data_IF_328596407375
#
_entry.id   IF_328596407375
#
_cell.length_a   1.000
_cell.length_b   1.000
_cell.length_c   1.000
_cell.angle_alpha   90.00
_cell.angle_beta   90.00
_cell.angle_gamma   90.00
#
_symmetry.space_group_name_H-M   'P 1'
#
loop_
_entity.id
_entity.type
_entity.pdbx_description
1 polymer ?
#
# COMPACT_ATOMS: atom_id res chain seq x y z
N UNK A 1 -4.21 -23.23 11.35
CA UNK A 1 -4.21 -22.33 9.65
C UNK A 1 -4.50 -20.91 9.60
N UNK A 2 -5.80 -20.37 9.92
CA UNK A 2 -5.57 -19.29 10.13
C UNK A 2 -5.00 -18.24 10.69
N UNK A 3 -4.39 -18.71 12.48
CA UNK A 3 -3.85 -18.39 13.38
C UNK A 3 -2.23 -18.67 13.27
N UNK A 4 -2.25 -19.78 12.77
CA UNK A 4 -0.81 -20.13 12.45
C UNK A 4 -0.20 -19.14 11.43
N UNK A 5 1.21 -18.67 11.54
CA UNK A 5 2.24 -18.31 10.67
C UNK A 5 2.58 -19.25 9.54
N UNK A 6 2.55 -18.81 8.44
CA UNK A 6 2.13 -19.75 7.14
C UNK A 6 4.04 -19.71 7.07
N UNK A 7 4.85 -18.57 7.29
CA UNK A 7 6.21 -18.33 7.05
C UNK A 7 7.06 -19.00 8.07
N UNK A 8 6.68 -19.04 8.91
CA UNK A 8 6.96 -20.35 10.21
C UNK A 8 6.90 -21.49 9.99
N UNK A 9 6.24 -22.05 9.30
CA UNK A 9 5.60 -23.37 8.93
C UNK A 9 6.81 -23.35 7.48
N UNK A 10 6.95 -22.51 6.65
CA UNK A 10 7.63 -22.57 5.35
C UNK A 10 9.01 -22.41 5.99
N UNK A 11 9.31 -22.42 6.71
CA UNK A 11 11.46 -22.18 7.08
C UNK A 11 11.74 -23.51 7.63
N UNK A 12 10.76 -24.64 7.60
CA UNK A 12 11.18 -25.59 7.45
C UNK A 12 11.73 -26.39 5.82
N UNK A 13 11.58 -25.51 4.89
CA UNK A 13 11.91 -25.72 3.54
C UNK A 13 12.74 -25.08 2.84
N UNK A 14 12.44 -23.64 3.61
CA UNK A 14 12.97 -22.92 2.67
C UNK A 14 13.53 -21.95 3.75
N UNK A 15 15.20 -21.67 3.75
CA UNK A 15 15.84 -20.95 4.95
C UNK A 15 15.16 -19.24 4.93
N UNK A 16 15.03 -18.75 6.71
CA UNK A 16 14.23 -17.42 6.76
C UNK A 16 15.27 -17.03 5.89
N UNK A 17 16.59 -16.54 5.65
CA UNK A 17 17.42 -15.87 4.71
C UNK A 17 17.25 -15.62 3.32
N UNK A 18 16.63 -16.88 2.77
CA UNK A 18 16.28 -16.70 1.34
C UNK A 18 14.87 -15.86 1.06
N UNK A 19 13.84 -16.30 2.43
CA UNK A 19 12.42 -15.33 2.40
C UNK A 19 12.48 -14.28 2.31
N UNK A 20 13.84 -13.69 3.12
CA UNK A 20 13.95 -12.29 3.39
C UNK A 20 14.44 -11.60 2.22
N UNK A 21 15.63 -12.14 2.14
CA UNK A 21 16.53 -11.97 0.48
C UNK A 21 15.53 -12.01 -0.46
N UNK A 22 14.39 -12.65 -0.64
CA UNK A 22 13.66 -12.56 -1.92
C UNK A 22 12.78 -11.11 -1.16
N UNK A 23 12.14 -11.05 -0.01
CA UNK A 23 11.37 -9.85 -0.25
C UNK A 23 12.46 -8.57 -0.27
N UNK A 24 13.52 -8.60 -0.05
CA UNK A 24 14.41 -7.18 -0.40
C UNK A 24 14.16 -6.91 -1.70
N UNK A 25 15.03 -8.03 -2.59
CA UNK A 25 14.95 -7.87 -3.73
C UNK A 25 13.32 -7.58 -4.63
N UNK A 26 12.10 -8.01 -4.26
CA UNK A 26 11.23 -7.53 -4.52
C UNK A 26 10.69 -5.96 -4.39
N UNK A 27 11.02 -5.38 -3.39
CA UNK A 27 11.19 -4.33 -2.53
C UNK A 27 12.04 -3.09 -4.20
N UNK A 28 12.91 -3.62 -4.02
CA UNK A 28 14.24 -2.91 -4.88
C UNK A 28 13.82 -3.03 -6.65
N UNK A 29 13.16 -4.17 -6.80
CA UNK A 29 12.11 -4.54 -8.18
C UNK A 29 11.12 -3.25 -8.40
N UNK A 30 10.24 -3.38 -7.24
CA UNK A 30 9.07 -2.43 -7.47
C UNK A 30 9.57 -1.25 -6.99
N UNK A 31 10.18 -0.56 -6.51
CA UNK A 31 10.66 0.59 -6.76
C UNK A 31 11.45 1.24 -7.67
N UNK A 32 12.83 -0.18 -8.34
CA UNK A 32 13.20 0.37 -9.30
C UNK A 32 12.31 0.83 -10.94
N UNK A 33 11.46 -0.37 -10.56
CA UNK A 33 9.72 -0.08 -11.67
C UNK A 33 9.26 1.34 -11.51
N UNK A 34 8.94 1.81 -10.05
CA UNK A 34 8.02 2.58 -10.11
C UNK A 34 8.55 3.91 -10.66
N UNK A 35 10.31 3.89 -10.17
CA UNK A 35 11.20 4.79 -10.99
C UNK A 35 11.43 4.91 -12.16
N UNK A 36 11.40 4.07 -13.19
CA UNK A 36 11.76 3.51 -14.28
C UNK A 36 10.22 4.18 -15.49
N UNK A 37 9.30 3.31 -14.93
CA UNK A 37 8.38 4.23 -14.89
C UNK A 37 8.00 5.36 -14.91
N UNK A 38 8.26 6.32 -14.21
CA UNK A 38 7.88 7.64 -14.07
C UNK A 38 8.78 8.27 -15.53
N UNK A 39 10.37 7.98 -15.04
CA UNK A 39 10.95 8.49 -16.33
C UNK A 39 10.68 7.71 -17.75
N UNK A 40 10.21 6.90 -18.24
CA UNK A 40 9.63 6.46 -19.31
C UNK A 40 8.74 7.18 -19.99
N UNK A 41 7.62 7.16 -18.79
CA UNK A 41 6.10 7.87 -19.33
C UNK A 41 6.58 9.61 -19.28
N UNK A 42 8.08 10.08 -18.74
CA UNK A 42 8.28 11.68 -18.57
C UNK A 42 7.51 11.75 -17.97
N UNK A 43 6.35 11.22 -16.67
CA UNK A 43 5.27 11.63 -16.11
C UNK A 43 6.17 13.01 -15.04
N UNK A 44 7.24 12.81 -14.83
CA UNK A 44 7.80 13.85 -14.12
C UNK A 44 7.69 15.62 -14.78
N UNK A 45 8.36 15.42 -15.83
CA UNK A 45 7.92 16.72 -16.38
C UNK A 45 6.66 17.27 -16.58
N UNK A 46 5.69 16.04 -17.10
CA UNK A 46 4.32 16.59 -16.79
C UNK A 46 3.66 17.27 -15.61
N UNK A 47 3.72 16.63 -14.52
CA UNK A 47 3.76 17.04 -13.13
C UNK A 47 4.53 18.63 -12.42
N UNK A 48 5.82 18.56 -12.86
CA UNK A 48 6.50 19.56 -12.82
C UNK A 48 6.04 21.04 -13.09
N UNK A 49 5.47 20.90 -14.93
CA UNK A 49 5.09 21.62 -15.86
C UNK A 49 3.11 22.41 -15.08
N UNK A 50 2.36 21.09 -14.68
CA UNK A 50 1.28 21.50 -13.80
C UNK A 50 1.61 22.18 -13.15
N UNK A 51 2.36 21.60 -11.77
CA UNK A 51 2.48 22.49 -10.33
C UNK A 51 2.71 23.69 -10.63
N UNK A 52 4.01 24.15 -11.59
CA UNK A 52 4.43 25.34 -11.93
C UNK A 52 3.33 26.51 -12.46
N UNK A 53 2.20 25.93 -13.26
CA UNK A 53 0.89 26.39 -13.91
C UNK A 53 0.04 27.06 -12.82
N UNK A 54 -0.20 25.55 -11.53
CA UNK A 54 -1.17 25.37 -10.80
C UNK A 54 -0.89 27.02 -9.69
N UNK A 55 0.47 27.00 -8.99
CA UNK A 55 0.97 27.89 -8.31
C UNK A 55 0.63 29.50 -9.19
N UNK A 56 1.15 29.31 -10.64
CA UNK A 56 0.91 30.82 -10.92
C UNK A 56 -0.44 31.18 -11.34
N UNK A 57 -1.45 30.19 -10.86
CA UNK A 57 -2.72 30.12 -11.61
C UNK A 57 -4.23 30.37 -10.09
N UNK A 58 -3.40 30.18 -9.21
CA UNK A 58 -3.88 30.44 -7.62
C UNK A 58 -4.96 31.77 -7.90
N UNK A 59 -6.23 31.70 -7.69
CA UNK A 59 -6.84 32.60 -7.36
C UNK A 59 -6.82 33.84 -5.90
N UNK A 60 -6.07 32.94 -5.02
CA UNK A 60 -5.58 34.04 -4.00
C UNK A 60 -4.64 33.13 -3.52
N UNK A 61 -3.87 33.49 -2.04
CA UNK A 61 -2.87 33.48 -1.50
C UNK A 61 -2.98 32.89 -0.03
N UNK A 62 -3.31 31.31 0.29
CA UNK A 62 -3.41 30.82 1.69
C UNK A 62 -2.53 31.42 2.39
N UNK A 63 -2.91 31.66 3.87
CA UNK A 63 -1.98 31.96 4.30
C UNK A 63 -1.29 30.11 5.21
N UNK A 64 0.08 30.19 5.50
CA UNK A 64 0.72 29.01 6.19
C UNK A 64 -0.36 28.03 7.55
N UNK A 65 -0.70 28.52 8.01
CA UNK A 65 -1.74 28.09 8.65
C UNK A 65 -2.76 27.22 7.81
N UNK A 66 -3.51 27.48 6.76
CA UNK A 66 -4.52 27.62 6.24
C UNK A 66 -4.04 26.12 5.15
N UNK A 67 -2.71 26.75 4.65
CA UNK A 67 -2.53 25.64 3.72
C UNK A 67 -1.89 24.18 4.00
N UNK A 68 -1.48 24.30 5.78
CA UNK A 68 -1.37 23.30 6.09
C UNK A 68 -2.67 22.28 6.89
N UNK A 69 -3.63 23.19 7.14
CA UNK A 69 -4.89 22.14 7.36
C UNK A 69 -5.59 22.03 5.95
N UNK A 70 -5.43 22.90 4.69
CA UNK A 70 -5.71 21.93 3.21
C UNK A 70 -5.29 21.00 3.48
N UNK A 71 -3.58 20.79 3.41
CA UNK A 71 -2.82 19.62 2.98
C UNK A 71 -3.27 18.63 4.30
N UNK A 72 -3.85 18.45 5.38
CA UNK A 72 -4.25 17.70 6.09
C UNK A 72 -5.60 16.90 5.66
N UNK A 73 -6.52 18.05 5.42
CA UNK A 73 -7.60 17.63 5.17
C UNK A 73 -7.63 16.52 3.19
N UNK A 74 -6.32 17.36 2.70
CA UNK A 74 -5.96 16.71 1.12
C UNK A 74 -5.72 14.98 1.65
N UNK A 75 -4.48 14.30 2.13
CA UNK A 75 -4.08 13.47 2.54
C UNK A 75 -5.09 12.31 3.39
N UNK A 76 -6.12 13.30 4.61
CA UNK A 76 -7.39 12.79 5.16
C UNK A 76 -8.37 11.69 3.84
N UNK A 77 -8.93 13.16 3.53
CA UNK A 77 -10.02 13.16 2.89
C UNK A 77 -9.15 12.55 1.14
N UNK A 78 -8.65 12.80 0.55
CA UNK A 78 -8.36 12.25 -1.28
C UNK A 78 -7.51 11.23 -0.92
N UNK A 79 -6.47 10.97 0.19
CA UNK A 79 -5.65 10.12 0.29
C UNK A 79 -6.02 8.79 1.06
N UNK A 80 -6.30 8.83 2.20
CA UNK A 80 -7.01 7.87 3.24
C UNK A 80 -8.34 7.43 2.63
N UNK A 81 -9.11 8.30 2.32
CA UNK A 81 -10.52 8.03 2.25
C UNK A 81 -10.91 8.02 0.13
N UNK A 82 -9.94 7.99 -0.37
CA UNK A 82 -9.95 8.02 -1.89
C UNK A 82 -10.97 9.10 -2.13
N UNK A 83 -11.51 10.12 -1.77
CA UNK A 83 -12.55 11.08 -1.96
C UNK A 83 -12.07 11.40 -3.07
N UNK A 84 -11.49 11.01 -3.98
CA UNK A 84 -11.39 11.36 -5.52
C UNK A 84 -12.12 10.81 -6.43
N UNK A 85 -12.85 9.40 -5.72
CA UNK A 85 -14.02 9.09 -6.52
C UNK A 85 -15.36 9.34 -6.52
N UNK A 86 -15.89 10.20 -6.89
CA UNK A 86 -17.07 10.43 -6.90
C UNK A 86 -18.47 8.87 -7.20
N UNK A 87 -17.98 8.09 -7.68
CA UNK A 87 -18.51 6.83 -7.70
C UNK A 87 -18.36 5.88 -6.20
N UNK A 88 -19.30 5.49 -5.61
CA UNK A 88 -19.34 5.29 -4.54
C UNK A 88 -19.04 3.54 -4.38
N UNK A 89 -19.27 3.02 -5.48
CA UNK A 89 -18.83 1.42 -5.58
C UNK A 89 -17.88 1.55 -6.12
N UNK A 90 -16.67 2.22 -6.98
CA UNK A 90 -15.78 2.35 -7.16
C UNK A 90 -14.23 2.43 -6.08
N UNK A 91 -15.07 3.28 -5.41
CA UNK A 91 -14.44 4.04 -4.23
C UNK A 91 -14.87 2.74 -3.03
N UNK A 92 -15.67 1.98 -2.75
CA UNK A 92 -15.17 1.01 -1.59
C UNK A 92 -14.54 0.00 -2.35
N UNK A 93 -14.56 -0.50 -3.33
CA UNK A 93 -13.88 -1.46 -3.72
C UNK A 93 -12.01 -0.91 -3.43
N UNK A 94 -11.84 0.58 -4.13
CA UNK A 94 -10.74 0.91 -4.20
C UNK A 94 -10.03 1.04 -2.58
N UNK A 95 -10.93 1.01 -1.65
CA UNK A 95 -10.48 1.25 -0.08
C UNK A 95 -10.47 -0.44 0.28
N UNK A 96 -11.26 -1.53 0.00
CA UNK A 96 -11.12 -2.56 -0.13
C UNK A 96 -9.75 -3.45 -0.23
N UNK A 97 -9.22 -2.46 -1.96
CA UNK A 97 -7.93 -3.26 -2.47
C UNK A 97 -6.61 -2.39 -1.95
N UNK A 98 -6.88 -0.96 -1.31
CA UNK A 98 -5.64 -0.42 -1.10
C UNK A 98 -5.36 -0.97 0.87
N UNK A 99 -6.10 -0.62 0.98
CA UNK A 99 -6.31 -1.33 2.89
C UNK A 99 -5.87 -2.87 3.05
N UNK A 100 -6.33 -3.56 2.32
CA UNK A 100 -5.87 -5.74 2.29
C UNK A 100 -4.98 -5.51 1.74
N UNK A 101 -4.31 -4.53 0.83
CA UNK A 101 -2.78 -4.69 0.25
C UNK A 101 -2.32 -4.66 1.46
N UNK A 102 -2.13 -3.00 1.86
CA UNK A 102 -1.47 -2.86 2.84
C UNK A 102 -1.25 -3.91 4.40
N UNK A 103 -2.47 -4.46 4.67
CA UNK A 103 -2.54 -5.33 6.25
C UNK A 103 -1.91 -6.44 5.53
N UNK A 104 -1.89 -6.96 4.23
CA UNK A 104 -1.35 -8.07 3.97
C UNK A 104 0.19 -8.08 3.55
N UNK A 105 0.63 -6.87 3.09
CA UNK A 105 2.26 -7.08 2.48
C UNK A 105 2.73 -6.36 4.08
N UNK A 106 2.39 -5.64 4.76
CA UNK A 106 3.15 -5.45 6.37
C UNK A 106 2.99 -6.58 6.97
N UNK A 107 2.19 -7.44 7.09
CA UNK A 107 1.82 -8.33 7.80
C UNK A 107 2.81 -9.38 7.48
N UNK A 108 3.43 -9.30 5.97
CA UNK A 108 3.96 -10.51 5.51
C UNK A 108 5.37 -9.97 5.63
N UNK A 109 5.70 -8.79 5.96
CA UNK A 109 6.59 -7.95 5.88
C UNK A 109 7.28 -8.44 7.72
N UNK A 110 6.42 -8.06 8.85
CA UNK A 110 6.39 -8.16 10.03
C UNK A 110 6.95 -9.64 10.37
N UNK A 111 6.37 -10.70 9.64
CA UNK A 111 6.52 -12.30 9.65
C UNK A 111 7.44 -12.83 9.48
N UNK A 112 8.02 -12.64 7.74
CA UNK A 112 9.48 -12.41 7.27
C UNK A 112 10.64 -12.21 8.30
N UNK A 113 10.63 -11.05 8.20
CA UNK A 113 11.60 -10.50 9.47
C UNK A 113 11.93 -10.44 10.63
N UNK A 114 10.64 -10.60 11.19
CA UNK A 114 10.50 -10.62 12.70
C UNK A 114 10.09 -12.27 13.55
N UNK A 115 9.55 -12.88 12.53
CA UNK A 115 9.06 -14.11 13.18
C UNK A 115 9.06 -15.33 12.71
N UNK A 116 10.43 -15.39 11.13
CA UNK A 116 10.29 -16.66 10.21
C UNK A 116 10.58 -17.93 10.90
N UNK A 117 10.47 -18.41 12.25
CA UNK A 117 11.13 -19.90 12.49
C UNK A 117 9.95 -19.87 13.70
N UNK A 118 9.61 -21.66 14.09
CA UNK A 118 8.42 -21.69 14.99
C UNK A 118 9.21 -21.89 16.35
N UNK A 119 10.45 -21.26 16.65
CA UNK A 119 11.02 -21.08 18.15
C UNK A 119 10.11 -20.09 18.60
N UNK A 120 9.91 -18.72 17.94
CA UNK A 120 9.75 -17.52 18.46
C UNK A 120 8.01 -17.58 17.60
N UNK A 121 7.25 -17.95 18.53
CA UNK A 121 5.56 -17.93 18.06
C UNK A 121 5.49 -16.07 17.86
N UNK A 122 5.29 -15.52 16.88
CA UNK A 122 4.86 -14.57 17.10
C UNK A 122 3.40 -13.84 16.90
N UNK A 123 3.07 -13.39 17.45
CA UNK A 123 1.54 -12.43 17.91
C UNK A 123 0.42 -13.16 16.92
N UNK A 124 -0.67 -13.90 17.65
CA UNK A 124 -1.69 -14.38 16.62
C UNK A 124 -2.71 -13.59 16.11
N UNK A 125 -2.02 -12.65 16.24
CA UNK A 125 -3.09 -11.53 15.48
C UNK A 125 -2.30 -11.00 14.12
N UNK A 126 -1.08 -11.36 13.62
CA UNK A 126 -0.51 -11.33 12.84
C UNK A 126 -0.95 -12.14 11.43
N UNK A 127 -0.96 -13.73 11.61
CA UNK A 127 -1.85 -14.45 10.48
C UNK A 127 -3.34 -13.66 9.95
N UNK A 128 -3.93 -13.77 11.36
CA UNK A 128 -5.23 -12.67 11.08
C UNK A 128 -5.21 -11.74 10.25
N UNK A 129 -4.65 -10.76 10.44
CA UNK A 129 -4.37 -9.67 9.31
C UNK A 129 -4.21 -9.90 8.16
N UNK A 130 -2.89 -10.72 8.51
CA UNK A 130 -2.63 -11.03 6.96
C UNK A 130 -3.77 -12.06 5.58
N UNK A 131 -4.52 -13.24 6.71
CA UNK A 131 -5.64 -13.44 5.87
C UNK A 131 -6.63 -12.59 5.50
N UNK A 132 -7.32 -11.85 6.34
CA UNK A 132 -8.38 -10.75 6.53
C UNK A 132 -7.85 -9.95 5.37
N UNK A 133 -6.58 -9.32 5.08
CA UNK A 133 -5.49 -8.30 4.13
C UNK A 133 -6.20 -9.16 2.71
N UNK A 134 -5.70 -10.80 2.56
CA UNK A 134 -5.68 -11.03 1.22
C UNK A 134 -7.10 -11.02 0.91
N UNK A 135 -8.31 -11.30 1.86
CA UNK A 135 -9.38 -11.50 1.45
C UNK A 135 -10.25 -10.22 1.22
N UNK A 136 -9.48 -8.83 1.77
CA UNK A 136 -9.67 -7.73 1.03
C UNK A 136 -9.39 -7.41 0.01
N UNK A 137 -8.39 -7.96 -0.38
CA UNK A 137 -7.85 -7.59 -1.86
C UNK A 137 -8.69 -8.55 -2.80
N UNK A 138 -9.27 -9.56 -2.21
CA UNK A 138 -10.06 -10.52 -3.27
C UNK A 138 -11.54 -9.99 -3.29
N UNK A 139 -12.04 -9.55 -2.17
CA UNK A 139 -13.45 -8.95 -2.39
C UNK A 139 -13.44 -7.67 -3.18
N UNK A 140 -11.88 -6.66 -2.82
CA UNK A 140 -12.36 -5.40 -3.90
C UNK A 140 -11.99 -5.68 -5.24
N UNK A 141 -11.09 -6.58 -5.27
CA UNK A 141 -10.62 -6.77 -6.67
C UNK A 141 -11.71 -7.42 -7.69
N UNK A 142 -12.72 -8.31 -6.90
CA UNK A 142 -13.86 -9.38 -7.76
C UNK A 142 -14.65 -7.54 -7.92
N UNK A 143 -15.15 -6.98 -6.86
CA UNK A 143 -15.75 -5.92 -6.64
C UNK A 143 -15.72 -4.98 -8.17
N UNK A 144 -14.29 -4.38 -8.10
CA UNK A 144 -14.01 -3.83 -9.23
C UNK A 144 -14.19 -4.50 -11.05
N UNK A 145 -14.24 -5.37 -10.92
CA UNK A 145 -14.38 -5.93 -12.14
C UNK A 145 -16.00 -6.43 -12.52
N UNK A 146 -16.58 -6.66 -11.31
CA UNK A 146 -18.51 -7.20 -11.77
C UNK A 146 -18.97 -6.66 -11.31
N UNK A 147 -19.16 -5.33 -10.82
CA UNK A 147 -19.75 -4.47 -9.98
C UNK A 147 -19.88 -2.86 -10.14
#
# INVERSE_FOLDING_TARGET
MLTSNPFAELSALIPPTVMQVYVVIMIILVAGGTLFDIWHKKSAKYFFNNWRKAKNSGARQVGGGEAVSLAVRTVVVEGLMSGEFCNARRRIAHLLTMYGFLAYVITTAVMVFCYPTPEAPGPAILPLLWWIGGLLICIGGYWFWFF
#
